data_IF_090171569435
#
_entry.id   IF_090171569435
#
_cell.length_a   1.000
_cell.length_b   1.000
_cell.length_c   1.000
_cell.angle_alpha   90.00
_cell.angle_beta   90.00
_cell.angle_gamma   90.00
#
_symmetry.space_group_name_H-M   'P 1'
#
loop_
_entity.id
_entity.type
_entity.pdbx_description
1 polymer ?
#
# COMPACT_ATOMS: atom_id res chain seq x y z
N UNK A 1 16.20 -19.14 3.49
CA UNK A 1 16.38 -19.77 2.11
C UNK A 1 16.17 -19.19 1.42
N UNK A 2 17.69 -19.77 0.41
CA UNK A 2 17.34 -18.98 -0.97
C UNK A 2 16.58 -18.93 -1.76
N UNK A 3 15.58 -17.85 -2.45
CA UNK A 3 14.69 -18.25 -3.36
C UNK A 3 13.90 -17.97 -2.17
N UNK A 4 13.42 -17.68 -0.78
CA UNK A 4 12.66 -17.26 -0.22
C UNK A 4 12.28 -15.71 0.28
N UNK A 5 12.35 -14.96 -0.92
CA UNK A 5 11.67 -13.50 -0.90
C UNK A 5 11.42 -13.00 -2.59
N UNK A 6 11.28 -11.69 -2.75
CA UNK A 6 10.32 -11.10 -3.62
C UNK A 6 10.71 -11.00 -5.04
N UNK A 7 12.43 -11.44 -5.12
CA UNK A 7 13.16 -11.16 -6.45
C UNK A 7 13.66 -9.58 -6.20
N UNK A 8 13.34 -9.00 -5.69
CA UNK A 8 13.53 -7.74 -5.68
C UNK A 8 14.82 -7.12 -6.57
N UNK A 9 16.03 -7.61 -5.95
CA UNK A 9 17.47 -7.40 -6.64
C UNK A 9 17.23 -7.81 -8.15
N UNK A 10 16.26 -8.48 -9.18
CA UNK A 10 16.01 -8.06 -9.85
C UNK A 10 15.18 -7.55 -10.46
N UNK A 11 14.17 -7.23 -10.22
CA UNK A 11 13.32 -5.92 -10.81
C UNK A 11 13.60 -4.77 -10.22
N UNK A 12 15.19 -4.61 -10.01
CA UNK A 12 15.67 -3.16 -9.66
C UNK A 12 16.78 -3.34 -10.69
N UNK A 13 17.02 -4.18 -11.29
CA UNK A 13 17.68 -4.05 -12.48
C UNK A 13 17.06 -3.64 -14.12
N UNK A 14 15.87 -3.80 -13.65
CA UNK A 14 14.97 -2.81 -14.41
C UNK A 14 14.63 -1.70 -13.83
N UNK A 15 14.34 -1.36 -13.08
CA UNK A 15 13.50 0.00 -12.26
C UNK A 15 13.67 -0.16 -10.56
N UNK A 16 14.31 1.10 -10.31
CA UNK A 16 14.31 1.38 -8.63
C UNK A 16 13.18 2.39 -8.15
N UNK A 17 12.20 2.58 -9.30
CA UNK A 17 11.03 3.67 -9.27
C UNK A 17 10.85 4.73 -9.05
N UNK A 18 10.42 5.43 -8.60
CA UNK A 18 10.01 6.50 -8.14
C UNK A 18 9.11 7.56 -9.04
N UNK A 19 9.43 7.50 -10.39
CA UNK A 19 8.29 8.20 -11.07
C UNK A 19 7.64 7.79 -12.62
N UNK A 20 7.16 8.15 -13.51
CA UNK A 20 6.57 7.20 -14.38
C UNK A 20 7.06 7.94 -15.97
N UNK A 21 7.06 6.88 -16.71
CA UNK A 21 7.25 7.37 -18.27
C UNK A 21 7.49 9.04 -18.35
N UNK A 22 6.31 9.64 -18.03
CA UNK A 22 5.54 10.83 -18.45
C UNK A 22 6.64 11.92 -17.14
N UNK A 23 7.03 11.42 -15.99
CA UNK A 23 7.56 12.29 -14.99
C UNK A 23 6.62 12.38 -14.24
N UNK A 24 5.69 12.42 -13.59
CA UNK A 24 4.75 11.79 -12.57
C UNK A 24 5.50 11.13 -11.40
N UNK A 25 5.69 11.91 -10.40
CA UNK A 25 6.04 11.45 -9.12
C UNK A 25 4.86 10.37 -8.27
N UNK A 26 5.55 8.87 -8.72
CA UNK A 26 4.32 8.20 -8.02
C UNK A 26 4.56 7.85 -6.58
N UNK A 27 3.27 7.80 -5.91
CA UNK A 27 2.68 8.10 -4.26
C UNK A 27 2.51 6.77 -3.74
N UNK A 28 2.45 6.53 -2.86
CA UNK A 28 1.72 5.14 -1.89
C UNK A 28 1.30 5.90 -0.91
N UNK A 29 -0.33 5.78 -0.92
CA UNK A 29 -1.00 6.53 0.26
C UNK A 29 -0.76 5.09 1.44
N UNK A 30 -0.50 5.62 2.68
CA UNK A 30 -0.29 4.63 3.89
C UNK A 30 -1.05 4.89 5.03
N UNK A 31 -2.41 4.25 4.76
CA UNK A 31 -3.07 4.52 5.95
C UNK A 31 -3.42 3.66 6.82
N UNK A 32 -2.66 4.20 8.37
CA UNK A 32 -2.27 3.49 9.37
C UNK A 32 -2.49 3.96 10.86
N UNK A 33 -1.82 3.92 11.70
CA UNK A 33 -1.69 4.37 12.90
C UNK A 33 -0.71 5.70 12.83
N UNK A 34 0.17 6.07 12.07
CA UNK A 34 0.75 7.45 11.56
C UNK A 34 1.89 6.99 11.27
N UNK A 35 2.96 7.84 11.39
CA UNK A 35 4.12 7.70 10.62
C UNK A 35 5.08 8.37 11.40
N UNK A 36 6.72 8.03 11.33
CA UNK A 36 8.03 8.94 11.67
C UNK A 36 8.08 9.51 10.50
N UNK A 37 7.21 11.37 10.52
CA UNK A 37 7.97 12.18 9.46
C UNK A 37 9.57 12.85 9.40
N UNK A 38 9.72 12.37 10.54
CA UNK A 38 11.16 12.82 10.68
C UNK A 38 11.90 11.79 10.22
N UNK A 39 11.76 10.85 9.79
CA UNK A 39 12.47 9.11 9.15
C UNK A 39 13.01 10.04 8.27
N UNK A 40 14.97 9.79 8.15
CA UNK A 40 15.28 10.25 7.10
C UNK A 40 16.22 9.38 5.77
N UNK A 41 15.46 8.20 6.52
CA UNK A 41 15.05 7.10 5.38
C UNK A 41 14.35 6.59 4.66
N UNK A 42 13.41 7.79 4.36
CA UNK A 42 12.02 7.54 3.72
C UNK A 42 11.80 9.01 2.89
N UNK A 43 11.54 9.18 1.59
CA UNK A 43 10.82 9.32 0.91
C UNK A 43 9.49 9.81 1.08
N UNK A 44 9.24 11.08 1.96
CA UNK A 44 7.38 11.53 1.98
C UNK A 44 7.23 12.67 1.23
N UNK A 45 5.99 12.24 0.70
CA UNK A 45 5.35 12.87 -0.13
C UNK A 45 5.04 14.42 0.68
N UNK A 46 4.86 15.44 0.12
CA UNK A 46 4.65 17.01 0.86
C UNK A 46 3.78 17.48 -0.11
N UNK A 47 2.40 17.99 0.61
CA UNK A 47 1.80 19.37 -0.21
C UNK A 47 2.33 20.30 -0.43
N UNK A 48 3.03 20.70 -1.32
CA UNK A 48 3.90 22.19 -1.41
C UNK A 48 2.69 23.31 -1.83
N UNK A 49 1.78 23.08 -1.72
CA UNK A 49 0.62 23.92 -1.78
C UNK A 49 0.02 24.54 -0.32
N UNK A 50 0.68 24.00 0.47
CA UNK A 50 0.32 24.32 2.25
C UNK A 50 2.02 24.97 2.77
N UNK A 51 1.43 26.15 3.39
CA UNK A 51 2.17 26.42 4.28
C UNK A 51 2.18 25.83 5.77
N UNK A 52 3.03 24.93 6.12
CA UNK A 52 2.63 24.26 6.98
C UNK A 52 2.75 24.99 8.41
N UNK A 53 1.84 24.57 9.35
CA UNK A 53 1.76 24.98 10.81
C UNK A 53 0.77 26.51 10.77
N UNK A 54 0.49 26.87 9.67
CA UNK A 54 -0.47 28.35 9.84
C UNK A 54 -1.74 28.39 10.28
N UNK A 55 -2.27 27.24 10.30
CA UNK A 55 -3.64 27.39 10.56
C UNK A 55 -4.48 27.62 9.22
N UNK A 56 -4.26 27.46 8.14
CA UNK A 56 -4.77 27.85 7.33
C UNK A 56 -4.55 26.76 5.74
N UNK A 57 -6.11 26.63 5.00
CA UNK A 57 -5.81 25.50 3.97
C UNK A 57 -5.87 26.82 2.76
N UNK A 58 -4.25 26.53 2.18
CA UNK A 58 -4.01 27.51 1.42
C UNK A 58 -4.06 27.01 0.37
N UNK A 59 -4.36 25.81 0.03
CA UNK A 59 -4.61 25.39 -1.27
C UNK A 59 -6.60 24.93 -1.88
N UNK A 60 -6.92 25.19 -0.43
CA UNK A 60 -8.47 25.17 -0.70
C UNK A 60 -9.03 24.26 -1.05
N UNK A 61 -8.17 22.93 -0.24
CA UNK A 61 -8.45 21.79 -0.55
C UNK A 61 -9.48 20.69 0.64
N UNK A 62 -9.89 21.67 1.66
CA UNK A 62 -10.20 21.32 2.99
C UNK A 62 -9.80 20.81 3.88
N UNK A 63 -8.55 20.92 3.80
CA UNK A 63 -7.42 19.83 4.85
C UNK A 63 -6.25 20.97 5.45
N UNK A 64 -6.81 22.19 6.55
CA UNK A 64 -5.73 22.43 6.97
C UNK A 64 -4.19 22.32 7.36
N UNK A 65 -3.41 22.67 6.55
CA UNK A 65 -1.98 22.33 7.41
C UNK A 65 -1.87 20.93 6.76
N UNK A 66 -2.12 20.55 5.63
CA UNK A 66 -1.93 19.30 5.36
C UNK A 66 -0.55 18.55 4.35
N UNK A 67 0.62 19.67 4.82
CA UNK A 67 2.02 19.52 4.28
C UNK A 67 2.35 18.19 4.30
N UNK A 68 2.13 17.34 5.41
CA UNK A 68 2.84 16.18 5.63
C UNK A 68 2.00 15.23 5.47
N UNK A 69 0.66 15.11 5.27
CA UNK A 69 -0.47 13.86 5.23
C UNK A 69 -1.61 14.67 6.21
N UNK A 70 -2.25 14.00 6.26
CA UNK A 70 -3.50 13.93 7.16
C UNK A 70 -3.79 12.75 8.26
N UNK A 71 -4.26 13.76 9.54
CA UNK A 71 -4.48 12.78 10.73
C UNK A 71 -6.03 13.01 10.89
N UNK A 72 -6.85 12.23 10.42
CA UNK A 72 -8.46 11.74 10.85
C UNK A 72 -8.78 12.39 12.24
N UNK A 73 -8.03 11.45 13.37
CA UNK A 73 -8.43 11.38 14.30
C UNK A 73 -8.67 12.71 15.03
N UNK A 74 -7.81 13.55 14.32
CA UNK A 74 -8.19 14.90 15.03
C UNK A 74 -8.28 16.05 13.92
N UNK A 75 -8.43 15.88 12.85
CA UNK A 75 -8.78 16.61 11.97
C UNK A 75 -7.88 17.80 11.69
N UNK A 76 -6.21 17.46 11.61
CA UNK A 76 -5.26 17.85 10.88
C UNK A 76 -4.13 17.33 10.44
N UNK A 77 -3.40 18.22 9.53
CA UNK A 77 -1.85 17.86 9.26
C UNK A 77 -0.67 17.24 10.13
N UNK A 78 -1.23 17.28 11.71
CA UNK A 78 -0.19 16.21 12.54
C UNK A 78 -0.39 15.12 12.75
N UNK A 79 0.74 14.36 12.01
CA UNK A 79 0.67 13.20 11.90
C UNK A 79 1.27 12.91 13.26
N UNK A 80 0.73 11.59 13.41
CA UNK A 80 1.86 10.83 15.00
C UNK A 80 2.89 9.80 14.51
N UNK A 81 4.02 10.16 15.31
CA UNK A 81 4.81 9.55 15.15
C UNK A 81 4.50 8.14 15.64
N UNK A 82 4.60 6.87 14.85
CA UNK A 82 4.23 5.48 15.60
C UNK A 82 5.00 4.26 15.01
N UNK A 83 5.05 3.53 15.45
CA UNK A 83 6.35 2.12 14.99
C UNK A 83 5.39 1.69 14.10
N UNK A 84 4.16 1.52 13.48
CA UNK A 84 3.23 0.30 13.32
C UNK A 84 3.48 1.00 11.86
N UNK A 85 2.90 2.11 11.37
CA UNK A 85 3.03 2.81 9.93
C UNK A 85 4.22 3.22 9.66
N UNK A 86 5.32 3.75 10.59
CA UNK A 86 6.52 3.93 10.40
C UNK A 86 7.32 2.60 9.32
N UNK A 87 6.78 1.60 10.05
CA UNK A 87 7.81 0.53 9.84
C UNK A 87 7.39 -0.04 8.54
N UNK A 88 5.64 -0.08 8.32
CA UNK A 88 5.15 -0.05 6.95
C UNK A 88 5.10 0.55 6.01
N UNK A 89 5.56 2.00 6.43
CA UNK A 89 6.30 2.44 5.12
C UNK A 89 7.74 3.01 4.72
N UNK A 90 8.12 1.93 5.03
CA UNK A 90 9.77 1.49 5.25
C UNK A 90 9.72 0.52 4.23
N UNK A 91 8.88 -0.29 4.30
CA UNK A 91 8.96 -2.18 3.33
C UNK A 91 8.23 -1.34 2.00
N UNK A 92 7.75 -0.20 2.08
CA UNK A 92 7.09 -0.04 0.58
C UNK A 92 8.57 0.98 0.21
N UNK A 93 8.78 2.03 0.76
CA UNK A 93 9.72 3.22 0.10
C UNK A 93 10.69 3.29 1.12
N UNK A 94 11.37 2.40 1.61
CA UNK A 94 12.55 2.76 2.52
C UNK A 94 13.95 3.06 1.02
N UNK A 95 14.64 4.43 1.64
CA UNK A 95 15.45 5.08 0.07
C UNK A 95 16.12 3.88 0.08
N UNK A 96 16.29 3.28 -1.15
CA UNK A 96 17.88 2.52 -1.64
C UNK A 96 19.16 3.35 -1.76
N UNK A 97 20.11 2.69 -2.37
CA UNK A 97 21.31 3.06 -2.08
C UNK A 97 21.72 4.15 -1.81
N UNK A 98 21.46 4.33 -0.42
CA UNK A 98 21.78 5.67 0.08
C UNK A 98 22.84 5.04 1.22
N UNK A 99 23.68 3.86 1.38
CA UNK A 99 24.72 3.55 2.61
C UNK A 99 23.94 3.71 3.73
N UNK A 100 22.45 3.56 3.73
CA UNK A 100 21.78 3.29 4.98
C UNK A 100 20.92 1.71 5.35
N UNK A 101 20.78 1.16 6.35
CA UNK A 101 19.79 0.69 7.16
C UNK A 101 19.48 -0.10 6.19
N UNK A 102 18.00 -0.16 5.26
CA UNK A 102 17.45 -1.00 4.02
C UNK A 102 17.29 -0.37 3.06
N UNK A 103 16.49 -1.12 2.13
CA UNK A 103 15.90 -0.68 0.79
C UNK A 103 14.61 -1.04 1.30
N UNK A 104 13.56 -0.13 0.50
CA UNK A 104 12.35 -0.33 0.38
C UNK A 104 11.78 -1.37 -0.91
N UNK A 105 10.73 -1.74 -1.17
CA UNK A 105 10.38 -2.57 -2.51
C UNK A 105 10.39 -1.59 -3.54
N UNK A 106 10.60 -0.59 -3.44
CA UNK A 106 10.97 0.66 -4.35
C UNK A 106 11.39 2.04 -3.82
N UNK A 107 12.82 2.18 -4.44
CA UNK A 107 13.45 2.80 -3.59
C UNK A 107 12.94 4.10 -3.52
N UNK A 108 12.41 5.02 -4.55
CA UNK A 108 12.15 6.35 -4.74
C UNK A 108 10.94 6.63 -4.66
N UNK A 109 9.87 5.72 -4.28
CA UNK A 109 8.27 6.07 -4.11
C UNK A 109 8.07 7.16 -3.24
N UNK A 110 7.65 8.17 -3.03
CA UNK A 110 6.63 9.19 -2.30
C UNK A 110 5.73 8.38 -1.63
N UNK A 111 5.64 8.42 -0.03
CA UNK A 111 4.97 7.76 0.66
C UNK A 111 4.15 8.59 1.54
N UNK A 112 2.64 9.05 1.39
CA UNK A 112 2.04 9.63 1.63
C UNK A 112 1.26 9.41 3.23
N UNK A 113 1.35 9.36 4.38
CA UNK A 113 1.21 9.18 5.66
C UNK A 113 -0.39 9.82 5.88
N UNK A 114 -1.44 8.46 5.81
CA UNK A 114 -2.39 9.12 7.00
C UNK A 114 -2.73 8.41 8.15
N UNK A 115 -3.09 9.08 8.96
CA UNK A 115 -3.81 9.12 10.41
C UNK A 115 -5.29 8.68 10.48
N UNK A 116 -5.68 6.79 10.47
CA UNK A 116 -6.76 6.77 9.78
C UNK A 116 -6.96 5.33 10.22
N UNK A 117 -6.28 4.82 10.67
CA UNK A 117 -6.67 3.11 11.12
C UNK A 117 -7.72 2.80 11.97
N UNK A 118 -8.87 1.86 11.62
CA UNK A 118 -9.80 1.57 12.80
C UNK A 118 -10.84 0.73 12.66
N UNK A 119 -11.21 0.15 12.96
CA UNK A 119 -12.38 -0.46 13.68
C UNK A 119 -13.79 -0.32 13.34
N UNK A 120 -13.86 1.23 12.99
CA UNK A 120 -14.95 2.40 12.85
C UNK A 120 -14.94 3.02 11.71
N UNK A 121 -15.88 2.28 10.48
CA UNK A 121 -15.85 2.74 9.27
C UNK A 121 -15.93 3.81 9.28
N UNK A 122 -16.66 4.95 9.71
CA UNK A 122 -16.80 6.71 9.65
C UNK A 122 -14.99 6.98 9.31
N UNK A 123 -14.37 6.63 10.59
CA UNK A 123 -13.10 7.00 10.38
C UNK A 123 -12.24 6.38 9.46
N UNK A 124 -12.32 5.12 8.47
CA UNK A 124 -11.47 4.85 7.97
C UNK A 124 -12.07 5.09 6.30
N UNK A 125 -13.21 5.51 6.26
CA UNK A 125 -13.92 6.48 4.89
C UNK A 125 -13.54 7.58 4.62
N UNK A 126 -13.12 8.18 6.21
CA UNK A 126 -12.61 9.66 5.82
C UNK A 126 -10.78 9.38 5.70
N UNK A 127 -10.14 8.86 6.03
CA UNK A 127 -9.25 8.23 5.87
C UNK A 127 -8.91 8.52 4.10
N UNK A 128 -10.22 7.66 3.53
CA UNK A 128 -9.98 7.22 2.07
C UNK A 128 -10.55 8.17 1.06
N UNK A 129 -11.32 8.98 1.92
CA UNK A 129 -11.54 9.90 1.51
C UNK A 129 -10.31 11.18 0.82
N UNK A 130 -9.28 11.33 1.82
CA UNK A 130 -8.47 12.16 1.75
C UNK A 130 -7.78 11.72 0.59
N UNK A 131 -7.79 10.47 0.56
CA UNK A 131 -6.59 9.91 -0.49
C UNK A 131 -7.31 10.07 -1.50
N UNK A 132 -8.63 9.85 -2.12
CA UNK A 132 -9.33 9.91 -2.87
C UNK A 132 -9.25 11.56 -3.67
N UNK A 133 -9.63 12.51 -2.61
CA UNK A 133 -9.30 13.96 -2.93
C UNK A 133 -8.21 14.90 -3.78
N UNK A 134 -7.20 13.82 -2.56
CA UNK A 134 -5.27 14.47 -3.05
C UNK A 134 -5.53 13.81 -4.25
N UNK A 135 -5.63 12.35 -5.03
CA UNK A 135 -5.60 11.76 -6.33
C UNK A 135 -6.21 12.37 -7.78
N UNK A 136 -7.83 12.93 -6.84
CA UNK A 136 -8.59 13.73 -8.30
C UNK A 136 -8.77 15.05 -8.29
N UNK A 137 -7.56 15.69 -7.04
CA UNK A 137 -6.97 16.68 -7.46
C UNK A 137 -5.74 16.95 -7.93
N UNK A 138 -5.17 16.15 -7.90
CA UNK A 138 -3.97 15.69 -9.50
C UNK A 138 -4.37 15.53 -10.77
N UNK A 139 -5.39 14.82 -10.80
CA UNK A 139 -6.03 14.15 -12.44
C UNK A 139 -6.68 15.50 -12.76
N UNK A 140 -7.51 16.35 -12.00
CA UNK A 140 -8.17 17.80 -12.65
C UNK A 140 -7.22 19.12 -12.80
N UNK A 141 -5.88 19.08 -12.12
CA UNK A 141 -5.14 19.71 -12.48
C UNK A 141 -3.77 19.88 -13.41
N UNK A 142 -3.70 18.85 -13.95
CA UNK A 142 -2.95 17.79 -14.42
C UNK A 142 -1.78 17.69 -13.96
N UNK A 143 -1.32 17.25 -12.74
CA UNK A 143 -0.52 17.43 -12.02
C UNK A 143 0.22 18.88 -10.89
N UNK A 144 -0.56 19.61 -11.08
CA UNK A 144 0.00 20.79 -10.86
C UNK A 144 -0.49 20.84 -9.01
N UNK A 145 -1.10 20.33 -8.63
CA UNK A 145 -1.48 20.54 -7.14
C UNK A 145 -1.93 18.44 -7.22
N UNK A 146 -2.12 18.21 -5.67
CA UNK A 146 -2.32 16.65 -5.22
C UNK A 146 -1.46 15.41 -5.57
N UNK A 147 -1.71 14.81 -5.77
CA UNK A 147 -0.89 13.20 -5.50
C UNK A 147 -1.11 12.44 -6.64
N UNK A 148 0.02 11.75 -7.60
CA UNK A 148 -0.28 10.80 -8.40
C UNK A 148 -0.51 9.42 -7.81
N UNK A 149 -1.24 9.21 -6.64
CA UNK A 149 -1.17 8.15 -5.90
C UNK A 149 -1.89 6.88 -6.73
N UNK A 150 -1.00 5.69 -6.58
CA UNK A 150 -1.46 4.36 -7.61
C UNK A 150 -1.72 3.40 -6.61
N UNK A 151 -1.41 3.51 -5.59
CA UNK A 151 -1.77 2.30 -4.47
C UNK A 151 -2.24 3.07 -2.72
N UNK A 152 -3.09 2.10 -2.24
CA UNK A 152 -3.22 2.55 -0.74
C UNK A 152 -2.99 1.49 -0.15
N UNK A 153 -1.91 1.32 0.74
CA UNK A 153 -1.81 0.27 1.93
C UNK A 153 -2.54 0.49 3.09
N UNK A 154 -3.49 -0.62 3.62
CA UNK A 154 -4.00 -0.88 4.78
C UNK A 154 -3.91 -2.15 5.97
N UNK A 155 -2.85 -2.14 6.10
CA UNK A 155 -2.24 -2.93 7.39
C UNK A 155 -2.92 -3.01 8.53
N UNK A 156 -4.06 -2.73 8.60
CA UNK A 156 -5.17 -3.23 9.83
C UNK A 156 -6.62 -3.70 9.10
N UNK A 157 -7.20 -4.13 10.16
CA UNK A 157 -8.23 -4.82 9.89
C UNK A 157 -9.99 -5.12 10.81
N UNK A 158 -10.66 -5.59 10.64
CA UNK A 158 -11.25 -5.81 11.14
C UNK A 158 -12.23 -7.55 11.44
N UNK A 159 -11.56 -8.18 12.84
CA UNK A 159 -11.29 -9.65 12.51
C UNK A 159 -12.99 -10.21 12.24
N UNK A 160 -13.00 -11.31 11.64
CA UNK A 160 -14.38 -11.81 11.41
C UNK A 160 -15.55 -10.70 11.13
N UNK A 161 -14.84 -9.70 10.58
CA UNK A 161 -16.30 -8.75 10.01
C UNK A 161 -16.72 -8.89 8.50
N UNK A 162 -17.72 -8.70 8.39
CA UNK A 162 -18.64 -9.07 7.25
C UNK A 162 -18.81 -7.84 6.26
N UNK A 163 -18.85 -8.17 5.14
CA UNK A 163 -18.48 -6.86 4.14
C UNK A 163 -20.19 -6.07 4.44
N UNK A 164 -21.30 -6.71 4.29
CA UNK A 164 -22.06 -5.83 4.88
C UNK A 164 -22.78 -5.07 6.31
N UNK A 165 -21.81 -5.39 7.23
CA UNK A 165 -21.44 -4.31 8.12
C UNK A 165 -20.51 -3.05 8.00
N UNK A 166 -19.83 -3.08 6.84
CA UNK A 166 -19.13 -1.64 6.26
C UNK A 166 -19.73 -1.55 4.76
N UNK A 167 -20.53 -1.17 4.40
CA UNK A 167 -20.83 -1.01 2.93
C UNK A 167 -20.37 0.06 2.20
N UNK A 168 -20.25 1.04 3.29
CA UNK A 168 -19.53 2.33 2.79
C UNK A 168 -17.85 2.61 2.29
N UNK A 169 -17.21 1.67 3.68
CA UNK A 169 -15.79 1.49 3.15
C UNK A 169 -15.43 0.44 2.10
N UNK A 170 -16.02 -0.32 1.72
CA UNK A 170 -15.74 -1.32 0.60
C UNK A 170 -16.43 -0.09 -0.89
N UNK A 171 -17.10 0.58 -0.77
CA UNK A 171 -17.50 1.23 -1.74
C UNK A 171 -16.80 2.37 -2.18
N UNK A 172 -15.58 2.82 -0.96
CA UNK A 172 -14.60 3.87 -1.39
C UNK A 172 -13.49 3.56 -1.78
N UNK A 173 -13.56 1.95 -1.83
CA UNK A 173 -12.22 1.21 -2.83
C UNK A 173 -13.14 1.05 -3.94
N UNK A 174 -13.68 0.67 -4.01
CA UNK A 174 -14.70 0.96 -5.83
C UNK A 174 -14.37 2.23 -6.14
N UNK A 175 -14.35 3.15 -5.74
CA UNK A 175 -14.12 4.95 -5.28
C UNK A 175 -12.96 4.95 -5.96
N UNK A 176 -12.31 4.71 -5.18
CA UNK A 176 -10.28 4.85 -5.59
C UNK A 176 -9.96 3.96 -6.79
N UNK A 177 -10.90 2.75 -6.73
CA UNK A 177 -10.19 2.15 -7.88
C UNK A 177 -10.69 2.65 -9.41
N UNK A 178 -11.75 3.13 -9.67
CA UNK A 178 -12.34 4.36 -10.68
C UNK A 178 -11.22 5.11 -10.93
N UNK A 179 -10.41 5.71 -10.44
CA UNK A 179 -9.38 6.63 -10.36
C UNK A 179 -8.21 6.14 -10.68
N UNK A 180 -7.93 4.47 -10.67
CA UNK A 180 -6.92 3.95 -10.69
C UNK A 180 -6.28 3.49 -9.39
N UNK A 181 -6.73 3.75 -8.32
CA UNK A 181 -5.50 3.50 -6.88
C UNK A 181 -6.15 1.71 -7.05
N UNK A 182 -5.37 1.05 -6.50
CA UNK A 182 -5.36 -0.25 -6.25
C UNK A 182 -5.34 0.19 -4.34
N UNK A 183 -6.08 -0.82 -3.55
CA UNK A 183 -6.40 -0.75 -2.32
C UNK A 183 -5.68 -2.29 -1.91
N UNK A 184 -4.60 -2.15 -1.25
CA UNK A 184 -4.19 -3.60 -0.82
C UNK A 184 -4.29 -3.87 0.78
N UNK A 185 -4.80 -4.41 1.12
CA UNK A 185 -5.05 -5.20 2.64
C UNK A 185 -4.26 -5.94 3.62
N UNK A 186 -4.35 -6.27 4.66
CA UNK A 186 -3.46 -7.08 5.22
C UNK A 186 -4.79 -7.84 5.45
N UNK A 187 -4.61 -9.58 5.47
CA UNK A 187 -5.90 -10.32 6.18
C UNK A 187 -5.39 -10.20 7.81
N UNK A 188 -6.36 -11.11 8.76
CA UNK A 188 -5.93 -11.29 9.96
C UNK A 188 -4.97 -12.31 10.60
N UNK A 189 -4.36 -11.89 11.99
CA UNK A 189 -3.09 -12.30 12.49
C UNK A 189 -3.68 -13.99 13.54
N UNK A 190 -4.21 -14.25 12.19
CA UNK A 190 -4.74 -15.82 13.48
C UNK A 190 -4.82 -16.66 11.81
N UNK A 191 -5.21 -17.64 12.30
CA UNK A 191 -5.09 -19.30 12.09
C UNK A 191 -6.44 -19.44 11.69
N UNK A 192 -7.39 -18.82 10.51
CA UNK A 192 -8.59 -19.51 10.15
C UNK A 192 -8.69 -19.22 8.36
N UNK A 193 -10.00 -19.43 8.20
CA UNK A 193 -10.61 -19.43 7.04
C UNK A 193 -11.51 -18.40 7.02
N UNK A 194 -10.88 -17.25 6.47
CA UNK A 194 -12.00 -16.26 5.97
C UNK A 194 -12.60 -15.94 5.19
N UNK A 195 -12.73 -16.93 4.20
CA UNK A 195 -14.22 -17.66 3.46
C UNK A 195 -15.43 -17.61 4.36
N UNK A 196 -15.10 -18.69 4.87
CA UNK A 196 -15.86 -18.79 6.63
C UNK A 196 -16.47 -18.20 7.16
N UNK A 197 -15.13 -17.14 7.85
CA UNK A 197 -15.63 -16.14 9.17
C UNK A 197 -15.43 -15.06 8.34
N UNK A 198 -15.21 -14.75 7.74
CA UNK A 198 -14.96 -13.27 6.84
C UNK A 198 -13.79 -12.54 7.59
N UNK A 199 -13.55 -11.02 7.35
CA UNK A 199 -12.52 -10.87 7.93
C UNK A 199 -12.44 -8.91 6.90
N UNK A 200 -12.37 -7.81 7.62
CA UNK A 200 -12.70 -6.60 6.54
C UNK A 200 -11.03 -6.12 7.07
N UNK A 201 -10.60 -5.51 5.90
CA UNK A 201 -10.94 -5.07 4.66
C UNK A 201 -10.97 -6.28 3.51
N UNK A 202 -10.22 -7.91 3.73
CA UNK A 202 -9.77 -8.53 3.07
C UNK A 202 -11.39 -9.69 2.09
N UNK A 203 -11.84 -9.26 3.04
CA UNK A 203 -13.41 -10.19 2.43
C UNK A 203 -14.55 -9.20 2.02
N UNK A 204 -13.48 -8.33 1.52
CA UNK A 204 -14.75 -7.45 0.32
C UNK A 204 -15.08 -7.34 -1.02
N UNK A 205 -15.58 -7.67 -1.82
CA UNK A 205 -16.23 -8.41 -2.88
C UNK A 205 -15.36 -7.32 -4.01
N UNK A 206 -14.93 -6.23 -3.95
CA UNK A 206 -14.54 -5.13 -4.84
C UNK A 206 -12.89 -5.83 -5.50
N UNK A 207 -13.01 -5.67 -6.88
CA UNK A 207 -12.68 -6.31 -7.73
C UNK A 207 -10.87 -5.54 -7.63
N UNK A 208 -11.05 -4.21 -6.95
CA UNK A 208 -10.06 -2.96 -7.20
C UNK A 208 -9.04 -3.63 -5.30
N UNK A 209 -9.18 -4.71 -4.58
CA UNK A 209 -8.69 -5.22 -3.63
C UNK A 209 -7.39 -6.24 -3.72
N UNK A 210 -6.31 -6.32 -3.64
CA UNK A 210 -5.45 -7.17 -3.18
C UNK A 210 -5.06 -7.59 -2.05
N UNK A 211 -5.67 -8.81 -1.66
CA UNK A 211 -5.51 -9.28 0.30
C UNK A 211 -4.48 -10.49 0.39
N UNK A 212 -3.83 -9.78 1.27
CA UNK A 212 -2.07 -10.34 1.96
C UNK A 212 -2.26 -11.23 3.02
N UNK A 213 -1.70 -12.27 2.47
CA UNK A 213 -1.73 -13.64 3.53
C UNK A 213 -0.15 -13.41 3.84
N UNK A 214 0.66 -13.96 5.32
CA UNK A 214 2.14 -13.49 5.52
C UNK A 214 3.04 -15.01 5.30
N UNK A 215 3.84 -15.23 4.58
CA UNK A 215 4.88 -16.09 4.39
C UNK A 215 6.06 -15.83 5.35
N UNK A 216 6.83 -17.09 5.54
CA UNK A 216 8.11 -17.27 6.53
C UNK A 216 8.91 -16.94 5.24
N UNK A 217 10.16 -16.81 5.84
CA UNK A 217 11.77 -17.07 5.40
C UNK A 217 11.86 -18.40 4.72
N UNK A 218 10.85 -19.36 4.86
CA UNK A 218 11.08 -20.55 4.31
C UNK A 218 10.10 -21.09 2.91
N UNK A 219 9.47 -19.96 2.72
CA UNK A 219 8.03 -20.22 1.97
C UNK A 219 7.01 -20.94 2.57
N UNK A 220 6.81 -20.91 3.64
CA UNK A 220 5.32 -21.45 4.53
C UNK A 220 4.68 -20.11 4.57
N UNK A 221 3.13 -20.85 4.42
CA UNK A 221 2.50 -19.67 5.63
C UNK A 221 2.61 -19.68 6.76
N UNK A 222 2.80 -18.90 7.46
CA UNK A 222 2.65 -18.29 8.71
C UNK A 222 1.58 -18.80 9.54
N UNK A 223 1.67 -19.60 9.91
CA UNK A 223 0.85 -20.52 11.14
C UNK A 223 -0.52 -19.75 11.53
N UNK A 224 0.11 -18.32 12.07
CA UNK A 224 -0.81 -17.42 12.39
C UNK A 224 -1.54 -16.41 11.74
N UNK A 225 -1.20 -16.50 10.27
CA UNK A 225 -2.00 -15.68 9.13
C UNK A 225 -3.02 -16.48 9.08
N UNK A 226 -3.81 -15.97 8.68
CA UNK A 226 -5.29 -16.38 8.19
C UNK A 226 -5.14 -16.45 6.63
N UNK A 227 -6.34 -17.12 5.96
CA UNK A 227 -5.98 -17.54 4.78
C UNK A 227 -7.78 -17.96 3.99
N UNK A 228 -7.72 -17.63 2.76
CA UNK A 228 -9.30 -17.75 2.12
C UNK A 228 -8.61 -18.35 0.34
N UNK A 229 -9.23 -19.31 0.42
CA UNK A 229 -8.76 -19.67 -1.09
C UNK A 229 -9.70 -18.20 -2.29
N UNK A 230 -10.81 -18.17 -2.23
CA UNK A 230 -11.36 -17.44 -2.67
C UNK A 230 -11.30 -15.34 -2.51
N UNK A 231 -10.60 -15.63 -1.33
CA UNK A 231 -10.52 -14.18 -0.87
C UNK A 231 -9.21 -13.91 -0.54
N UNK A 232 -8.46 -14.46 -0.79
CA UNK A 232 -6.58 -14.04 -0.05
C UNK A 232 -6.22 -14.37 -1.64
N UNK A 233 -5.62 -12.91 -2.04
CA UNK A 233 -5.17 -13.02 -3.71
C UNK A 233 -4.10 -13.73 -3.29
N UNK A 234 -3.20 -13.57 -2.65
CA UNK A 234 -1.11 -13.87 -2.78
C UNK A 234 -1.21 -13.68 -1.20
N UNK A 235 0.12 -14.60 -1.34
CA UNK A 235 1.40 -14.30 0.12
C UNK A 235 2.10 -13.20 -0.11
N UNK A 236 2.62 -12.67 0.94
CA UNK A 236 4.57 -12.14 0.82
C UNK A 236 4.92 -12.20 1.79
N UNK A 237 6.19 -11.98 1.74
CA UNK A 237 7.36 -11.83 3.40
C UNK A 237 6.46 -11.45 4.22
N UNK A 238 6.42 -11.79 5.71
CA UNK A 238 5.48 -10.82 6.56
C UNK A 238 6.29 -11.54 8.29
N UNK A 239 7.44 -12.33 8.05
CA UNK A 239 7.88 -13.20 9.16
C UNK A 239 9.19 -12.76 9.47
N UNK A 240 9.59 -12.23 10.90
CA UNK A 240 10.59 -10.93 10.70
C UNK A 240 11.45 -10.40 9.97
N UNK A 241 10.45 -9.18 9.60
CA UNK A 241 11.15 -8.19 8.33
C UNK A 241 11.54 -7.31 8.81
N UNK A 242 12.90 -6.99 8.53
CA UNK A 242 12.99 -5.73 8.73
C UNK A 242 12.67 -4.43 8.78
N UNK A 243 12.70 -2.93 9.12
CA UNK A 243 12.28 -1.93 8.52
C UNK A 243 12.45 -0.88 9.15
N UNK A 244 12.12 0.19 9.24
CA UNK A 244 12.00 1.70 9.72
C UNK A 244 11.30 1.41 10.74
N UNK A 245 12.21 2.00 12.19
CA UNK A 245 11.82 2.18 13.35
C UNK A 245 11.91 4.07 13.76
N UNK A 246 11.26 4.37 14.76
CA UNK A 246 11.30 5.88 15.29
C UNK A 246 12.68 6.11 15.78
N UNK A 247 12.73 7.43 15.13
CA UNK A 247 14.07 8.34 16.00
C UNK A 247 14.88 7.77 14.60
N UNK A 248 14.71 7.34 13.41
CA UNK A 248 16.15 6.72 12.50
C UNK A 248 16.72 5.83 12.96
N UNK A 249 15.74 5.13 13.87
CA UNK A 249 15.94 3.44 13.94
C UNK A 249 15.77 2.75 13.12
N UNK A 250 16.30 0.94 13.12
CA UNK A 250 15.48 0.21 12.48
C UNK A 250 15.43 -0.83 13.65
N UNK A 251 13.94 -1.44 13.17
CA UNK A 251 13.66 -2.37 13.50
C UNK A 251 13.09 -3.85 12.86
N UNK A 252 12.59 -4.98 14.20
CA UNK A 252 12.06 -5.99 13.42
C UNK A 252 10.88 -5.88 13.64
N UNK A 253 9.45 -7.13 12.65
CA UNK A 253 8.15 -7.39 13.16
C UNK A 253 8.28 -8.30 12.58
N UNK A 254 6.56 -8.96 12.96
CA UNK A 254 5.74 -10.23 12.04
C UNK A 254 4.62 -9.91 11.91
N UNK A 255 4.06 -9.98 10.63
CA UNK A 255 2.68 -10.04 10.59
C UNK A 255 1.89 -9.95 8.79
N UNK A 256 0.72 -9.79 9.01
CA UNK A 256 0.20 -9.83 7.16
C UNK A 256 1.13 -8.18 7.33
N UNK A 257 0.26 -7.08 7.77
CA UNK A 257 0.91 -6.13 8.48
C UNK A 257 2.27 -6.15 7.82
N UNK A 258 2.84 -6.70 8.01
CA UNK A 258 4.32 -6.84 7.11
C UNK A 258 4.64 -7.03 5.65
N UNK A 259 3.57 -7.78 5.42
CA UNK A 259 3.55 -8.82 3.53
C UNK A 259 2.62 -7.79 3.02
N UNK A 260 1.85 -7.05 3.30
CA UNK A 260 0.96 -6.07 2.59
C UNK A 260 1.88 -4.77 1.64
N UNK A 261 2.20 -4.37 2.66
CA UNK A 261 3.36 -3.10 1.92
C UNK A 261 4.29 -3.78 0.84
N UNK A 262 5.07 -5.35 1.09
CA UNK A 262 5.65 -5.34 -0.16
C UNK A 262 4.51 -5.18 -1.89
N UNK A 263 3.40 -5.82 -1.41
CA UNK A 263 2.62 -5.70 -3.08
C UNK A 263 2.23 -4.06 -2.83
N UNK A 264 1.77 -2.87 -2.09
CA UNK A 264 1.61 -1.41 -2.08
C UNK A 264 3.11 -1.51 -3.07
N UNK A 265 4.02 -1.51 -2.59
CA UNK A 265 5.42 -1.31 -3.51
C UNK A 265 5.60 -1.69 -4.90
N UNK A 266 5.08 -3.22 -5.08
CA UNK A 266 4.84 -3.73 -5.96
C UNK A 266 4.37 -3.07 -7.22
N UNK A 267 2.97 -2.48 -7.12
CA UNK A 267 2.17 -1.79 -7.92
C UNK A 267 3.04 -0.17 -7.80
N UNK A 268 3.14 0.17 -7.33
CA UNK A 268 4.39 1.43 -7.92
C UNK A 268 5.51 0.77 -8.69
N UNK A 269 5.99 0.09 -8.24
CA UNK A 269 7.42 -0.09 -9.41
C UNK A 269 6.99 -0.66 -10.40
N UNK A 270 6.10 -1.47 -10.76
CA UNK A 270 5.08 -1.70 -11.83
C UNK A 270 5.46 -0.62 -13.19
N UNK A 271 4.58 0.43 -12.22
CA UNK A 271 3.93 1.82 -12.86
C UNK A 271 5.58 2.78 -13.20
N UNK A 272 6.54 2.68 -12.52
CA UNK A 272 7.55 3.32 -12.59
C UNK A 272 8.70 2.62 -13.97
N UNK A 273 8.52 1.04 -14.65
CA UNK A 273 9.00 0.33 -15.74
C UNK A 273 7.98 0.77 -16.98
N UNK A 274 6.72 0.93 -16.93
CA UNK A 274 5.64 1.15 -17.60
C UNK A 274 6.08 2.12 -18.79
N UNK A 275 6.05 1.95 -19.83
CA UNK A 275 6.34 3.09 -20.90
C UNK A 275 5.34 4.16 -21.27
N UNK A 276 5.56 4.81 -22.22
CA UNK A 276 4.49 5.76 -21.79
C UNK A 276 3.55 5.98 -22.93
N UNK A 277 3.17 4.96 -23.55
CA UNK A 277 1.93 3.97 -24.33
C UNK A 277 0.82 3.47 -23.40
N UNK A 278 1.59 2.83 -21.91
CA UNK A 278 0.51 2.35 -20.88
C UNK A 278 0.48 3.56 -19.87
N UNK A 279 1.24 4.57 -19.68
CA UNK A 279 1.11 5.23 -19.01
C UNK A 279 0.17 6.31 -19.10
N UNK A 280 0.15 6.74 -20.63
CA UNK A 280 -0.93 6.96 -21.33
C UNK A 280 -2.58 6.16 -21.51
N UNK A 281 -2.32 4.97 -20.98
CA UNK A 281 -4.03 4.37 -21.15
C UNK A 281 -4.12 4.05 -19.76
N UNK A 282 -3.02 4.16 -18.94
CA UNK A 282 -3.24 4.70 -17.48
C UNK A 282 -3.89 5.83 -17.09
N UNK A 283 -3.67 6.96 -17.26
CA UNK A 283 -4.38 8.48 -17.69
C UNK A 283 -5.88 8.57 -17.83
N UNK A 284 -6.04 7.65 -19.00
CA UNK A 284 -7.36 7.54 -20.34
C UNK A 284 -8.21 6.83 -19.39
N UNK A 285 -8.00 5.44 -19.13
CA UNK A 285 -8.70 4.09 -18.92
C UNK A 285 -7.97 3.55 -17.13
N UNK A 286 -8.21 4.67 -15.98
CA UNK A 286 -7.67 4.37 -14.63
C UNK A 286 -8.10 2.92 -13.83
N UNK A 287 -9.66 2.93 -13.67
CA UNK A 287 -10.11 1.59 -13.23
C UNK A 287 -9.67 -0.08 -14.14
N UNK A 288 -9.55 0.31 -15.30
CA UNK A 288 -9.32 -0.84 -16.23
C UNK A 288 -7.58 -1.04 -16.25
N UNK A 289 -7.06 -0.48 -15.81
CA UNK A 289 -5.59 -0.48 -16.20
C UNK A 289 -4.89 -1.03 -14.35
N UNK A 290 -5.88 -0.27 -13.96
CA UNK A 290 -5.71 -0.79 -12.10
C UNK A 290 -5.73 -2.43 -12.14
N UNK A 291 -6.61 -2.67 -12.61
CA UNK A 291 -7.41 -4.03 -12.64
C UNK A 291 -6.34 -5.08 -13.58
N UNK A 292 -5.43 -4.44 -15.00
CA UNK A 292 -4.43 -5.07 -15.27
C UNK A 292 -3.09 -5.18 -14.23
N UNK A 293 -2.72 -4.21 -12.96
CA UNK A 293 -1.83 -4.03 -12.52
C UNK A 293 -1.94 -5.09 -11.32
N UNK A 294 -3.49 -5.31 -11.07
CA UNK A 294 -3.68 -6.62 -10.28
C UNK A 294 -3.02 -7.94 -10.69
N UNK A 295 -3.46 -7.67 -11.67
CA UNK A 295 -3.57 -9.07 -12.69
C UNK A 295 -2.05 -9.73 -13.30
N UNK A 296 -1.15 -8.66 -13.04
CA UNK A 296 0.55 -8.48 -13.47
C UNK A 296 0.95 -9.22 -12.14
N UNK A 297 0.64 -8.49 -11.44
CA UNK A 297 0.87 -9.47 -9.67
C UNK A 297 0.67 -10.75 -9.01
N UNK A 298 -0.76 -10.98 -9.65
CA UNK A 298 -1.29 -12.16 -9.43
C UNK A 298 -0.59 -13.14 -10.16
N UNK A 299 -0.36 -13.37 -11.70
CA UNK A 299 -0.36 -13.74 -12.56
C UNK A 299 1.45 -14.29 -12.67
N UNK A 300 2.29 -13.02 -11.97
CA UNK A 300 3.69 -12.94 -11.76
C UNK A 300 4.02 -13.84 -9.97
N UNK A 301 3.26 -14.33 -9.61
CA UNK A 301 3.58 -14.80 -8.17
C UNK A 301 4.48 -16.29 -8.50
N UNK A 302 5.58 -16.58 -7.53
CA UNK A 302 5.94 -17.80 -7.30
C UNK A 302 5.02 -18.73 -6.32
N UNK A 303 4.93 -19.38 -7.41
CA UNK A 303 3.57 -20.67 -6.92
C UNK A 303 4.20 -21.35 -6.02
N UNK A 304 3.61 -21.18 -4.39
CA UNK A 304 4.13 -21.98 -3.22
C UNK A 304 3.12 -23.50 -3.04
N UNK A 305 3.50 -24.49 -2.62
CA UNK A 305 2.55 -25.96 -2.13
C UNK A 305 1.98 -25.10 -0.96
N UNK A 306 2.22 -24.60 0.17
CA UNK A 306 1.54 -24.13 1.14
C UNK A 306 0.59 -22.90 0.82
N UNK A 307 0.48 -22.31 -0.24
CA UNK A 307 -0.76 -21.37 -0.76
C UNK A 307 -1.40 -21.62 -1.68
N UNK A 308 -1.05 -22.89 -2.44
CA UNK A 308 -1.50 -23.26 -3.46
C UNK A 308 -3.18 -23.68 -3.89
N UNK A 309 -3.54 -24.30 -2.99
CA UNK A 309 -5.09 -24.82 -1.92
C UNK A 309 -5.67 -23.67 -1.37
N UNK A 310 -5.31 -22.65 -0.74
CA UNK A 310 -5.19 -21.65 0.19
C UNK A 310 -5.72 -20.13 -0.34
N UNK A 311 -5.18 -20.15 -1.21
CA UNK A 311 -5.47 -18.02 -1.86
C UNK A 311 -5.57 -18.34 -3.17
N UNK A 312 -6.28 -17.52 -3.78
CA UNK A 312 -6.28 -17.36 -5.42
C UNK A 312 -5.67 -17.69 -6.32
N UNK A 313 -4.03 -16.97 -6.10
CA UNK A 313 -2.99 -17.06 -7.02
C UNK A 313 -2.03 -18.43 -6.77
N UNK A 314 -2.59 -19.10 -5.58
CA UNK A 314 -1.53 -19.91 -5.30
C UNK A 314 -0.04 -19.77 -5.11
N UNK A 315 0.36 -18.80 -4.55
CA UNK A 315 2.09 -18.16 -4.56
C UNK A 315 1.85 -17.01 -4.01
N UNK A 316 3.46 -16.88 -3.66
CA UNK A 316 3.84 -15.11 -3.00
C UNK A 316 4.29 -14.33 -4.02
N UNK A 317 4.20 -13.37 -3.71
CA UNK A 317 4.49 -12.14 -4.23
C UNK A 317 6.19 -12.72 -5.03
N UNK A 318 6.27 -12.09 -5.81
CA UNK A 318 7.17 -11.87 -6.97
C UNK A 318 7.72 -10.30 -7.79
N UNK A 319 8.74 -10.14 -7.60
CA UNK A 319 8.45 -8.93 -8.18
C UNK A 319 8.68 -8.59 -9.60
N UNK A 320 10.15 -9.26 -10.04
CA UNK A 320 10.36 -9.65 -10.91
C UNK A 320 9.97 -9.96 -12.08
N UNK A 321 9.01 -11.29 -11.76
CA UNK A 321 7.86 -11.69 -12.60
C UNK A 321 6.65 -11.04 -12.61
N UNK A 322 6.41 -9.78 -11.89
CA UNK A 322 5.30 -9.68 -12.21
C UNK A 322 5.29 -8.53 -13.74
N UNK A 323 6.72 -8.06 -13.92
CA UNK A 323 6.41 -7.19 -15.12
C UNK A 323 6.70 -8.22 -16.54
N UNK A 324 6.33 -9.31 -16.68
CA UNK A 324 5.90 -10.09 -17.58
C UNK A 324 4.44 -10.06 -17.83
#
# INVERSE_FOLDING_TARGET
YAGADISATLAWDITTGGVTAHGDTIVVAVVDDGCDIEQNDLNLWRNYNEIPNNGIDDDDNGYVDDYNGWNVYNNSGDIPSTNHGTHVSGIIGAIGNNDRGISGSNWDVKILPIAGESSTESIVVKALSYVYEVREKYDQTNGIEGAFIVAQNNSFGVDKGQPNQYPIWEAMYDSLGSIGILSIGATANRSWDIDSLGDIPTAFETPFMISVTNTTNRDFKNNSAAWGKTTIDLGAPGTIIWSLGLNNTYRMSSGTSMATPFVSGAIALLLSAADSAFINNYKNNPAQVALMLKEFILNGVDILPDLDSITVSGGRLNLFKSFD
#
